data_IF_917613834869
#
_entry.id   IF_917613834869
#
_cell.length_a   1.000
_cell.length_b   1.000
_cell.length_c   1.000
_cell.angle_alpha   90.00
_cell.angle_beta   90.00
_cell.angle_gamma   90.00
#
_symmetry.space_group_name_H-M   'P 1'
#
loop_
_entity.id
_entity.type
_entity.pdbx_description
1 polymer ?
#
# COMPACT_ATOMS: atom_id res chain seq x y z
N UNK A 1 20.75 30.98 -28.23
CA UNK A 1 19.68 29.76 -29.01
C UNK A 1 18.89 29.06 -28.43
N UNK A 2 18.08 28.85 -27.89
CA UNK A 2 17.10 28.10 -27.10
C UNK A 2 16.80 27.23 -27.99
N UNK A 3 17.08 25.96 -27.48
CA UNK A 3 16.12 24.53 -28.40
C UNK A 3 15.40 24.55 -27.48
N UNK A 4 13.99 24.15 -27.81
CA UNK A 4 12.99 23.69 -27.71
C UNK A 4 13.40 22.48 -27.53
N UNK A 5 13.41 21.72 -26.51
CA UNK A 5 12.85 20.07 -26.72
C UNK A 5 11.41 19.42 -27.12
N UNK A 6 11.07 19.29 -27.51
CA UNK A 6 9.91 18.49 -27.76
C UNK A 6 9.33 17.82 -26.84
N UNK A 7 7.63 17.95 -26.25
CA UNK A 7 7.29 17.58 -25.36
C UNK A 7 6.67 15.95 -25.87
N UNK A 8 7.19 15.13 -24.91
CA UNK A 8 7.25 13.63 -24.94
C UNK A 8 5.82 12.81 -25.57
N UNK A 9 5.42 12.68 -26.71
CA UNK A 9 4.01 12.17 -27.47
C UNK A 9 3.30 11.13 -26.18
N UNK A 10 2.26 11.44 -25.66
CA UNK A 10 1.17 10.75 -25.05
C UNK A 10 1.30 9.27 -25.81
N UNK A 11 1.69 8.35 -25.30
CA UNK A 11 1.18 7.07 -25.67
C UNK A 11 -0.04 6.74 -25.50
N UNK A 12 -0.91 6.70 -26.40
CA UNK A 12 -2.40 6.34 -26.13
C UNK A 12 -2.69 4.74 -25.57
N UNK A 13 -3.71 4.61 -25.13
CA UNK A 13 -4.11 3.68 -23.86
C UNK A 13 -4.48 2.62 -25.04
N UNK A 14 -3.09 1.53 -25.11
CA UNK A 14 -3.49 0.28 -25.68
C UNK A 14 -4.82 -0.58 -25.03
N UNK A 15 -5.67 -0.63 -25.46
CA UNK A 15 -7.18 -1.73 -25.14
C UNK A 15 -6.18 -3.09 -25.78
N UNK A 16 -5.74 -3.92 -24.48
CA UNK A 16 -5.93 -5.12 -24.72
C UNK A 16 -6.99 -5.65 -25.19
N UNK A 17 -7.15 -6.93 -25.37
CA UNK A 17 -8.38 -8.04 -25.37
C UNK A 17 -8.95 -8.67 -24.25
N UNK A 18 -9.69 -8.05 -23.66
CA UNK A 18 -10.20 -8.33 -22.43
C UNK A 18 -9.88 -6.81 -21.42
N UNK A 19 -10.40 -7.02 -20.27
CA UNK A 19 -10.91 -6.17 -18.92
C UNK A 19 -9.18 -5.22 -18.59
N UNK A 20 -8.74 -5.88 -19.05
CA UNK A 20 -7.18 -5.15 -18.58
C UNK A 20 -6.70 -3.51 -19.06
N UNK A 21 -6.25 -2.76 -18.16
CA UNK A 21 -5.79 -1.82 -18.62
C UNK A 21 -4.54 -1.13 -17.94
N UNK A 22 -4.11 -0.55 -18.53
CA UNK A 22 -2.64 -0.08 -17.94
C UNK A 22 -2.12 1.45 -18.51
N UNK A 23 -1.85 2.36 -17.91
CA UNK A 23 -1.70 3.51 -18.54
C UNK A 23 -1.77 4.98 -17.20
N UNK A 24 -1.33 5.85 -17.57
CA UNK A 24 -1.73 7.22 -17.31
C UNK A 24 -3.43 7.55 -17.28
N UNK A 25 -4.11 7.53 -16.37
CA UNK A 25 -5.42 8.06 -15.93
C UNK A 25 -5.18 9.65 -15.34
N UNK A 26 -6.05 10.28 -16.05
CA UNK A 26 -6.14 12.07 -15.75
C UNK A 26 -7.14 11.93 -14.47
N UNK A 27 -6.44 12.65 -13.40
CA UNK A 27 -7.87 12.87 -12.13
C UNK A 27 -8.05 13.95 -11.87
N UNK A 28 -8.22 14.75 -12.95
CA UNK A 28 -8.10 16.09 -12.68
C UNK A 28 -7.35 17.23 -12.53
N UNK A 29 -5.96 17.47 -13.39
CA UNK A 29 -5.39 18.61 -13.24
C UNK A 29 -3.70 17.72 -13.19
N UNK A 30 -3.41 16.44 -12.83
CA UNK A 30 -2.27 15.44 -13.07
C UNK A 30 -3.23 13.97 -13.63
N UNK A 31 -2.12 12.82 -13.68
CA UNK A 31 -2.58 11.99 -14.17
C UNK A 31 -1.58 10.78 -13.02
N UNK A 32 -2.16 9.62 -13.06
CA UNK A 32 -1.32 8.78 -12.29
C UNK A 32 -1.59 7.38 -12.93
N UNK A 33 -0.38 6.47 -12.99
CA UNK A 33 -0.39 5.30 -13.40
C UNK A 33 -1.39 4.53 -12.88
N UNK A 34 -1.96 3.72 -13.57
CA UNK A 34 -3.14 2.39 -12.97
C UNK A 34 -2.71 1.37 -13.77
N UNK A 35 -2.22 0.18 -13.06
CA UNK A 35 -2.41 -0.70 -13.95
C UNK A 35 -3.68 -2.07 -13.41
N UNK A 36 -4.33 -2.66 -14.36
CA UNK A 36 -5.79 -3.11 -13.61
C UNK A 36 -5.70 -4.88 -14.47
N UNK A 37 -5.59 -5.93 -14.01
CA UNK A 37 -5.12 -6.84 -14.87
C UNK A 37 -6.74 -7.92 -14.28
N UNK A 38 -6.86 -9.30 -14.85
CA UNK A 38 -7.86 -10.12 -14.38
C UNK A 38 -9.17 -9.79 -14.57
N UNK A 39 -10.27 -10.39 -14.42
CA UNK A 39 -11.85 -10.36 -14.30
C UNK A 39 -12.52 -10.74 -13.14
N UNK A 40 -14.04 -10.32 -13.01
CA UNK A 40 -14.86 -10.42 -12.05
C UNK A 40 -14.63 -9.46 -11.04
N UNK A 41 -15.45 -10.18 -9.75
CA UNK A 41 -15.53 -9.34 -8.55
C UNK A 41 -15.75 -10.14 -7.34
N UNK A 42 -15.38 -9.20 -6.25
CA UNK A 42 -15.09 -7.75 -5.71
C UNK A 42 -13.66 -7.63 -6.64
N UNK A 43 -13.67 -6.23 -7.11
CA UNK A 43 -12.12 -5.58 -7.22
C UNK A 43 -11.06 -5.96 -6.11
N UNK A 44 -10.04 -5.92 -6.84
CA UNK A 44 -8.59 -5.87 -5.23
C UNK A 44 -8.23 -4.54 -5.80
N UNK A 45 -7.98 -3.96 -4.81
CA UNK A 45 -7.11 -2.63 -5.25
C UNK A 45 -5.53 -2.79 -4.04
N UNK A 46 -4.59 -2.79 -4.63
CA UNK A 46 -3.35 -3.24 -4.22
C UNK A 46 -2.33 -1.96 -3.81
N UNK A 47 -2.30 -1.25 -2.83
CA UNK A 47 -1.55 0.16 -1.89
C UNK A 47 -0.26 0.06 -1.62
N UNK A 48 0.85 0.14 -2.36
CA UNK A 48 1.98 -0.43 -1.81
C UNK A 48 2.64 0.36 -0.39
N UNK A 49 3.58 0.35 -0.17
CA UNK A 49 4.38 0.73 1.19
C UNK A 49 5.25 2.36 0.57
N UNK A 50 5.58 3.02 1.55
CA UNK A 50 6.27 3.80 1.69
C UNK A 50 7.64 3.93 0.54
N UNK A 51 7.49 5.08 -0.55
CA UNK A 51 8.55 5.17 -1.42
C UNK A 51 8.38 4.13 -2.49
N UNK A 52 7.66 2.63 -2.60
CA UNK A 52 6.92 2.01 -3.38
C UNK A 52 6.08 1.97 -4.20
N UNK A 53 6.56 1.63 -5.56
CA UNK A 53 5.69 1.82 -7.05
C UNK A 53 4.81 0.70 -7.28
N UNK A 54 3.84 0.63 -7.81
CA UNK A 54 3.06 -0.44 -7.95
C UNK A 54 3.54 -2.02 -8.44
N UNK A 55 5.24 -2.06 -8.93
CA UNK A 55 5.22 -2.97 -9.40
C UNK A 55 6.39 -4.05 -8.17
N UNK A 56 6.31 -3.35 -6.98
CA UNK A 56 6.46 -4.07 -5.81
C UNK A 56 5.81 -5.51 -6.02
N UNK A 57 4.33 -5.61 -6.28
CA UNK A 57 3.55 -6.03 -6.17
C UNK A 57 3.36 -7.28 -7.31
N UNK A 58 4.34 -6.92 -8.49
CA UNK A 58 4.44 -7.70 -9.61
C UNK A 58 6.09 -8.38 -9.63
N UNK A 59 7.08 -8.42 -8.63
CA UNK A 59 8.06 -8.66 -7.98
C UNK A 59 8.10 -9.91 -6.74
N UNK A 60 8.73 -10.49 -6.92
CA UNK A 60 9.13 -11.63 -5.74
C UNK A 60 10.91 -11.59 -5.57
N UNK A 61 11.20 -11.64 -4.29
CA UNK A 61 12.96 -11.62 -3.83
C UNK A 61 13.58 -12.42 -4.11
N UNK A 62 13.13 -13.90 -4.42
CA UNK A 62 13.97 -15.09 -4.41
C UNK A 62 13.13 -15.98 -5.96
N UNK A 63 13.12 -15.39 -7.11
CA UNK A 63 12.39 -16.48 -7.83
C UNK A 63 12.65 -18.25 -7.93
N UNK A 64 13.80 -18.31 -8.06
CA UNK A 64 14.53 -19.30 -7.50
C UNK A 64 14.06 -20.77 -6.57
N UNK A 65 13.42 -20.02 -5.20
CA UNK A 65 13.55 -20.89 -4.31
C UNK A 65 12.29 -20.97 -4.44
N UNK A 66 11.15 -21.18 -5.15
CA UNK A 66 10.16 -21.91 -5.32
C UNK A 66 9.16 -20.73 -4.29
N UNK A 67 9.19 -19.67 -4.20
CA UNK A 67 8.45 -18.66 -3.47
C UNK A 67 6.97 -18.67 -4.61
N UNK A 68 6.69 -19.19 -5.49
CA UNK A 68 5.55 -19.01 -6.44
C UNK A 68 5.67 -17.73 -7.07
N UNK A 69 4.16 -17.17 -7.73
CA UNK A 69 4.50 -16.41 -8.76
C UNK A 69 3.98 -15.38 -7.99
N UNK A 70 4.11 -13.92 -8.25
CA UNK A 70 4.35 -12.77 -7.22
C UNK A 70 2.82 -12.31 -7.05
N UNK A 71 2.35 -11.89 -5.97
CA UNK A 71 0.68 -11.39 -5.49
C UNK A 71 -0.22 -11.08 -6.74
N UNK A 72 0.27 -10.05 -7.56
CA UNK A 72 -0.50 -9.29 -8.32
C UNK A 72 -0.58 -10.24 -9.70
N UNK A 73 0.09 -10.87 -10.28
CA UNK A 73 -0.41 -11.75 -11.26
C UNK A 73 -1.14 -12.91 -11.00
N UNK A 74 -0.67 -13.65 -9.29
CA UNK A 74 -1.78 -14.49 -8.64
C UNK A 74 -3.17 -13.97 -8.58
N UNK A 75 -3.14 -12.70 -8.24
CA UNK A 75 -4.61 -12.68 -7.38
C UNK A 75 -5.57 -12.13 -9.39
N UNK A 76 -4.61 -11.74 -10.30
CA UNK A 76 -5.46 -11.71 -11.26
C UNK A 76 -6.25 -13.05 -11.96
N UNK A 77 -5.68 -14.09 -11.32
CA UNK A 77 -6.07 -15.61 -12.17
C UNK A 77 -7.95 -15.34 -11.41
N UNK A 78 -8.02 -15.20 -10.24
CA UNK A 78 -9.55 -15.60 -9.48
C UNK A 78 -10.13 -14.15 -9.42
N UNK A 79 -9.64 -13.15 -9.89
CA UNK A 79 -10.80 -11.83 -9.55
C UNK A 79 -9.36 -10.68 -10.26
N UNK A 80 -10.80 -9.22 -10.73
CA UNK A 80 -9.71 -8.09 -11.07
C UNK A 80 -9.21 -7.96 -10.03
N UNK A 81 -7.90 -7.55 -10.08
CA UNK A 81 -7.08 -6.47 -9.48
C UNK A 81 -5.90 -5.17 -10.19
N UNK A 82 -6.01 -4.23 -9.61
CA UNK A 82 -5.43 -2.93 -9.81
C UNK A 82 -4.45 -2.52 -8.90
N UNK A 83 -3.36 -2.14 -9.30
CA UNK A 83 -1.82 -1.46 -8.69
C UNK A 83 -2.05 0.25 -9.29
N UNK A 84 -1.81 0.70 -8.51
CA UNK A 84 -1.18 2.25 -9.09
C UNK A 84 0.23 2.68 -8.08
N UNK A 85 0.86 3.76 -9.41
CA UNK A 85 1.65 4.61 -8.53
C UNK A 85 1.35 5.96 -7.58
N UNK A 86 1.78 6.13 -6.75
CA UNK A 86 1.64 7.36 -6.22
C UNK A 86 3.09 7.98 -6.80
N UNK A 87 2.51 9.57 -6.40
CA UNK A 87 3.33 10.99 -6.73
C UNK A 87 4.73 10.37 -5.82
N UNK A 88 6.23 10.07 -7.26
CA UNK A 88 7.12 10.18 -5.68
C UNK A 88 7.76 8.83 -5.25
N UNK A 89 7.04 7.61 -6.01
CA UNK A 89 7.46 5.97 -5.64
C UNK A 89 8.45 5.76 -6.54
N UNK A 90 8.91 4.80 -6.47
CA UNK A 90 10.03 4.38 -7.13
C UNK A 90 9.88 2.61 -7.34
N UNK A 91 10.21 2.51 -8.21
CA UNK A 91 10.68 0.57 -8.17
C UNK A 91 12.06 0.50 -7.79
N UNK A 92 12.87 1.07 -8.44
CA UNK A 92 14.45 0.76 -7.43
C UNK A 92 15.02 2.04 -8.28
N UNK A 93 16.53 2.44 -7.77
CA UNK A 93 16.95 3.59 -7.61
C UNK A 93 17.25 4.17 -9.50
N UNK A 94 17.06 5.52 -9.54
CA UNK A 94 17.11 5.67 -10.88
C UNK A 94 15.67 5.65 -11.53
N UNK A 95 14.23 4.78 -11.18
CA UNK A 95 13.51 4.53 -11.91
C UNK A 95 12.50 5.09 -11.31
N UNK A 96 11.41 6.05 -11.32
CA UNK A 96 10.79 6.76 -10.71
C UNK A 96 9.56 5.75 -11.26
N UNK A 97 8.37 5.96 -10.28
CA UNK A 97 7.48 5.87 -10.60
C UNK A 97 6.32 6.59 -12.06
N UNK A 98 5.12 6.33 -12.56
CA UNK A 98 5.11 6.63 -13.70
C UNK A 98 4.24 7.74 -13.65
N UNK A 99 3.79 7.98 -12.03
CA UNK A 99 2.58 8.71 -12.28
C UNK A 99 3.30 10.61 -12.32
N UNK A 100 2.52 11.61 -12.46
CA UNK A 100 2.46 13.11 -12.27
C UNK A 100 3.31 13.19 -10.91
N UNK A 101 4.33 13.94 -11.09
CA UNK A 101 5.18 14.82 -9.85
C UNK A 101 4.07 15.91 -9.29
N UNK A 102 3.87 15.87 -7.95
CA UNK A 102 3.16 16.57 -7.22
C UNK A 102 4.24 17.24 -6.24
N UNK A 103 3.56 18.33 -5.37
CA UNK A 103 4.06 19.40 -4.26
C UNK A 103 4.17 18.12 -2.94
N UNK A 104 5.71 17.87 -2.27
CA UNK A 104 5.57 17.68 -0.81
C UNK A 104 6.01 18.57 0.15
N UNK A 105 5.75 17.80 1.45
CA UNK A 105 5.13 16.60 2.04
C UNK A 105 3.61 16.45 1.33
N UNK A 106 3.27 15.34 1.45
CA UNK A 106 1.97 14.72 0.92
C UNK A 106 1.26 13.97 2.67
N UNK A 107 0.31 14.28 2.62
CA UNK A 107 -0.66 13.43 4.03
C UNK A 107 -1.62 12.19 3.38
N UNK A 108 -1.82 11.57 4.19
CA UNK A 108 -2.65 10.08 3.59
C UNK A 108 -4.09 10.58 3.58
N UNK A 109 -4.39 11.36 3.47
CA UNK A 109 -5.78 12.30 3.13
C UNK A 109 -5.44 12.71 1.87
N UNK A 110 -4.40 13.52 1.34
CA UNK A 110 -4.28 13.71 -0.01
C UNK A 110 -4.06 12.33 -0.63
N UNK A 111 -3.71 11.25 -0.59
CA UNK A 111 -3.14 10.20 -1.15
C UNK A 111 -4.97 8.65 -1.52
N UNK A 112 -5.75 9.53 -0.41
CA UNK A 112 -6.96 8.65 -0.45
C UNK A 112 -7.70 9.88 -1.50
N UNK A 113 -7.63 11.15 -1.44
CA UNK A 113 -8.02 11.81 -2.33
C UNK A 113 -8.06 11.59 -3.82
N UNK A 114 -6.64 11.00 -4.13
CA UNK A 114 -6.08 10.49 -5.26
C UNK A 114 -6.32 9.33 -5.41
N UNK A 115 -6.25 8.84 -4.62
CA UNK A 115 -7.06 7.07 -5.13
C UNK A 115 -8.34 7.05 -5.34
N UNK A 116 -8.94 7.62 -4.74
CA UNK A 116 -10.74 7.82 -4.97
C UNK A 116 -11.44 8.58 -6.34
N UNK A 117 -10.19 9.55 -6.58
CA UNK A 117 -10.28 9.73 -7.99
C UNK A 117 -9.95 9.73 -9.10
N UNK A 118 -9.09 8.86 -8.95
CA UNK A 118 -8.27 7.10 -9.82
C UNK A 118 -9.36 6.40 -10.13
N UNK A 119 -10.43 5.84 -9.05
CA UNK A 119 -10.84 4.61 -9.42
C UNK A 119 -12.47 5.18 -10.23
N UNK A 120 -12.97 6.50 -9.57
CA UNK A 120 -13.75 7.49 -10.41
C UNK A 120 -13.45 7.87 -12.07
N UNK A 121 -12.68 7.96 -12.22
CA UNK A 121 -12.01 8.43 -13.51
C UNK A 121 -11.82 7.09 -13.95
N UNK A 122 -11.51 5.83 -13.84
CA UNK A 122 -11.31 4.92 -14.61
C UNK A 122 -13.16 4.01 -14.61
N UNK A 123 -13.56 4.15 -13.93
CA UNK A 123 -14.86 3.30 -13.55
C UNK A 123 -14.61 1.86 -13.09
N UNK A 124 -13.53 2.01 -12.51
CA UNK A 124 -13.47 0.62 -11.85
C UNK A 124 -14.84 0.34 -10.86
N UNK A 125 -15.17 -0.96 -11.00
CA UNK A 125 -16.37 -0.84 -10.00
C UNK A 125 -16.23 -1.55 -8.72
N UNK A 126 -16.71 -0.81 -7.92
CA UNK A 126 -16.37 -1.44 -6.14
C UNK A 126 -17.91 -2.05 -6.25
N UNK A 127 -18.12 -2.58 -4.46
CA UNK A 127 -17.24 -2.30 -3.55
C UNK A 127 -15.21 -3.04 -3.76
N UNK A 128 -14.74 -2.57 -3.25
CA UNK A 128 -13.28 -3.24 -3.61
C UNK A 128 -13.21 -3.76 -2.24
N UNK A 129 -12.23 -4.94 -2.36
CA UNK A 129 -11.34 -5.52 -1.42
C UNK A 129 -9.79 -4.24 -1.47
N UNK A 130 -9.58 -4.35 -0.20
CA UNK A 130 -8.25 -2.97 -0.25
C UNK A 130 -7.38 -3.77 0.19
N UNK A 131 -6.03 -3.91 -0.03
CA UNK A 131 -4.60 -4.60 0.32
C UNK A 131 -3.37 -3.47 0.23
N UNK A 132 -3.13 -3.19 1.59
CA UNK A 132 -2.21 -2.48 2.14
C UNK A 132 -1.28 -2.50 2.69
N UNK A 133 0.27 -2.41 2.23
CA UNK A 133 1.47 -3.15 2.77
C UNK A 133 2.25 -1.90 3.28
N UNK A 134 2.48 -2.16 4.88
CA UNK A 134 3.44 -0.55 5.57
C UNK A 134 2.36 0.62 5.54
N UNK A 135 2.90 1.58 5.13
CA UNK A 135 2.09 2.53 5.41
C UNK A 135 0.79 3.04 4.46
N UNK A 136 0.60 2.15 3.23
CA UNK A 136 0.24 1.85 2.54
C UNK A 136 -1.47 1.36 3.01
N UNK A 137 -0.88 0.19 4.32
CA UNK A 137 -1.91 -0.27 5.10
C UNK A 137 -3.12 1.05 5.85
N UNK A 138 -2.11 2.28 6.47
CA UNK A 138 -2.82 3.17 6.97
C UNK A 138 -3.77 3.89 5.93
N UNK A 139 -3.10 4.38 4.69
CA UNK A 139 -3.99 4.39 3.79
C UNK A 139 -5.37 4.09 3.23
N UNK A 140 -5.60 2.47 3.00
CA UNK A 140 -5.95 1.80 2.96
C UNK A 140 -7.42 1.94 4.34
N UNK A 141 -6.79 2.23 5.27
CA UNK A 141 -7.57 1.84 6.40
C UNK A 141 -8.32 2.99 6.34
N UNK A 142 -7.63 4.23 6.12
CA UNK A 142 -7.97 5.87 6.03
C UNK A 142 -9.34 6.11 4.97
N UNK A 143 -8.88 5.16 3.76
CA UNK A 143 -9.92 5.31 2.95
C UNK A 143 -11.29 4.78 3.01
N UNK A 144 -11.32 3.47 3.97
CA UNK A 144 -12.27 2.53 4.12
C UNK A 144 -13.15 3.64 5.03
N UNK A 145 -12.49 4.67 6.12
CA UNK A 145 -13.52 5.11 6.46
C UNK A 145 -13.71 6.20 6.25
N UNK A 146 -13.22 6.74 5.13
CA UNK A 146 -13.73 8.20 4.18
C UNK A 146 -15.01 8.03 2.83
N UNK A 147 -14.13 6.66 2.88
CA UNK A 147 -15.58 5.98 2.13
C UNK A 147 -16.03 4.55 2.12
N UNK A 148 -17.04 4.79 3.18
CA UNK A 148 -17.45 3.01 3.88
C UNK A 148 -18.46 2.14 2.89
N UNK A 149 -18.46 3.07 2.25
CA UNK A 149 -19.64 1.91 0.93
C UNK A 149 -18.98 1.68 -0.04
N UNK A 150 -17.40 2.13 -0.56
CA UNK A 150 -16.99 2.00 -1.76
C UNK A 150 -16.34 0.25 -1.16
N UNK A 151 -15.99 0.04 -0.19
CA UNK A 151 -14.82 -0.78 0.84
C UNK A 151 -15.83 -2.28 1.56
N UNK A 152 -15.46 -3.53 0.98
CA UNK A 152 -16.17 -4.86 1.38
C UNK A 152 -15.16 -5.84 2.13
N UNK A 153 -14.17 -4.98 1.88
CA UNK A 153 -13.11 -6.18 2.46
C UNK A 153 -11.83 -5.66 2.71
N UNK A 154 -10.58 -5.91 4.02
CA UNK A 154 -9.41 -5.41 3.76
C UNK A 154 -8.17 -6.65 4.33
N UNK A 155 -7.26 -5.98 3.44
CA UNK A 155 -6.02 -7.16 3.87
C UNK A 155 -4.97 -6.03 4.23
N UNK A 156 -4.25 -6.04 5.03
CA UNK A 156 -3.16 -5.43 6.00
C UNK A 156 -1.94 -6.23 5.96
N UNK A 157 -1.15 -5.94 5.10
CA UNK A 157 0.12 -6.71 5.21
C UNK A 157 1.34 -5.85 5.77
N UNK A 158 1.51 -6.15 6.68
CA UNK A 158 2.65 -5.74 7.86
C UNK A 158 2.43 -4.18 8.09
N UNK A 159 1.24 -3.72 8.27
CA UNK A 159 0.67 -2.48 8.06
C UNK A 159 1.33 -1.90 9.31
N UNK A 160 1.70 -0.38 9.21
CA UNK A 160 1.29 0.71 9.82
C UNK A 160 0.26 1.17 10.69
N UNK A 161 0.75 1.47 11.97
CA UNK A 161 -0.38 2.08 12.62
C UNK A 161 -0.23 3.55 13.11
N UNK A 162 -1.11 4.55 13.15
CA UNK A 162 -0.74 5.74 13.36
C UNK A 162 -0.39 5.74 14.50
N UNK A 163 -0.55 4.81 15.56
CA UNK A 163 0.82 4.85 17.05
C UNK A 163 2.15 4.67 16.73
N UNK A 164 2.09 4.37 15.56
CA UNK A 164 3.86 3.81 15.38
C UNK A 164 4.99 4.64 15.36
N UNK A 165 4.89 5.94 14.93
CA UNK A 165 5.85 6.54 15.09
C UNK A 165 6.04 7.51 16.40
N UNK A 166 4.87 7.69 17.24
CA UNK A 166 4.33 8.17 18.69
C UNK A 166 5.44 7.48 19.28
N UNK A 167 4.87 5.66 19.62
CA UNK A 167 5.82 5.00 20.03
C UNK A 167 7.11 4.68 19.65
N UNK A 168 7.80 4.46 18.86
CA UNK A 168 9.53 4.79 18.02
C UNK A 168 9.85 5.78 18.67
N UNK A 169 9.42 6.69 18.98
CA UNK A 169 9.97 7.80 19.69
C UNK A 169 10.24 8.12 21.05
N UNK A 170 9.59 6.94 21.67
CA UNK A 170 9.55 7.15 23.12
C UNK A 170 11.07 5.94 23.29
N UNK A 171 10.87 4.72 22.15
CA UNK A 171 12.28 4.17 22.21
C UNK A 171 14.01 4.72 21.76
N UNK A 172 13.66 5.89 21.08
CA UNK A 172 14.77 6.13 20.12
C UNK A 172 15.23 6.78 21.34
N UNK A 173 16.65 6.98 21.06
CA UNK A 173 17.00 8.03 21.62
C UNK A 173 17.11 9.27 20.93
N UNK A 174 17.28 10.88 21.47
CA UNK A 174 16.97 11.97 20.27
C UNK A 174 17.84 11.63 19.28
N UNK A 175 18.74 11.62 19.37
CA UNK A 175 19.93 11.54 17.94
C UNK A 175 19.51 10.61 17.07
N UNK A 176 18.81 9.04 17.35
CA UNK A 176 18.15 8.32 16.74
C UNK A 176 17.11 8.76 16.14
N UNK A 177 15.97 9.13 16.71
CA UNK A 177 14.84 9.63 16.47
C UNK A 177 14.95 11.03 15.59
N UNK A 178 16.20 11.89 15.38
CA UNK A 178 16.34 12.19 14.40
C UNK A 178 16.82 12.13 13.35
N UNK A 179 18.10 11.14 13.34
CA UNK A 179 18.51 10.68 12.04
C UNK A 179 17.04 9.45 11.34
N UNK A 180 16.00 8.70 12.10
CA UNK A 180 15.27 7.97 11.66
C UNK A 180 14.26 9.05 11.18
N UNK A 181 13.55 10.20 11.73
CA UNK A 181 12.71 10.80 11.05
C UNK A 181 13.02 12.03 10.03
N UNK A 182 14.32 12.47 10.34
CA UNK A 182 14.39 13.12 8.98
C UNK A 182 16.04 13.17 8.19
N UNK A 183 15.42 11.59 8.14
CA UNK A 183 16.55 11.25 6.95
C UNK A 183 16.56 11.53 6.07
N UNK A 184 17.89 11.90 4.93
CA UNK A 184 17.87 12.69 4.10
C UNK A 184 17.42 11.45 2.63
N UNK A 185 16.94 12.08 1.77
CA UNK A 185 16.50 11.23 0.45
C UNK A 185 17.90 10.72 -0.02
N UNK A 186 17.40 9.13 -0.16
CA UNK A 186 18.40 8.40 -0.65
C UNK A 186 18.85 8.80 -2.01
N UNK A 187 20.87 8.04 -2.03
CA UNK A 187 20.85 8.08 -3.74
C UNK A 187 19.70 7.32 -4.29
N UNK A 188 20.25 7.96 -5.72
CA UNK A 188 18.89 7.83 -6.78
C UNK A 188 17.55 7.73 -6.75
N UNK A 189 17.60 8.09 -5.89
CA UNK A 189 15.71 8.51 -5.19
C UNK A 189 15.46 9.79 -5.73
N UNK A 190 15.72 10.91 -6.26
CA UNK A 190 15.63 12.13 -6.30
C UNK A 190 14.17 12.32 -6.39
N UNK A 191 13.53 13.28 -5.78
CA UNK A 191 12.24 13.40 -5.31
C UNK A 191 11.20 12.30 -4.64
N UNK A 192 11.78 11.57 -4.05
CA UNK A 192 11.21 10.16 -3.44
C UNK A 192 10.21 10.83 -2.26
N UNK A 193 8.56 10.64 -2.32
CA UNK A 193 7.60 11.06 -1.73
C UNK A 193 7.78 11.42 -0.24
N UNK A 194 7.73 12.55 0.09
CA UNK A 194 7.65 13.04 1.62
C UNK A 194 5.60 12.70 2.18
N UNK A 195 6.22 12.13 3.54
CA UNK A 195 4.89 12.32 3.98
C UNK A 195 4.98 12.89 5.12
N UNK A 196 4.06 13.97 5.78
CA UNK A 196 3.59 14.17 6.99
C UNK A 196 2.73 13.32 7.76
N UNK A 197 4.22 12.60 7.99
CA UNK A 197 3.48 11.19 9.07
C UNK A 197 2.07 12.07 10.61
N UNK A 198 2.62 12.94 11.13
CA UNK A 198 1.82 13.79 12.06
C UNK A 198 0.54 13.81 11.92
N UNK A 199 0.24 14.68 10.33
CA UNK A 199 -0.93 15.06 10.13
C UNK A 199 -1.60 13.84 9.27
N UNK A 200 -1.01 12.62 8.83
CA UNK A 200 -1.62 11.71 8.72
C UNK A 200 -1.94 10.39 8.83
N UNK A 201 -1.36 10.64 10.87
CA UNK A 201 -1.59 9.60 11.95
C UNK A 201 -3.12 10.55 12.59
N UNK A 202 -3.09 11.68 12.73
CA UNK A 202 -4.23 12.78 13.29
C UNK A 202 -5.48 12.60 12.26
N UNK A 203 -5.12 12.50 10.93
CA UNK A 203 -6.43 12.42 10.20
C UNK A 203 -6.97 10.71 10.06
N UNK A 204 -6.20 9.63 10.44
CA UNK A 204 -6.28 8.33 10.59
C UNK A 204 -7.10 8.49 11.53
N UNK A 205 -6.68 9.04 13.10
CA UNK A 205 -7.46 8.97 14.61
C UNK A 205 -8.75 9.86 14.17
N UNK A 206 -8.77 10.97 13.94
CA UNK A 206 -9.94 11.21 13.81
C UNK A 206 -11.17 10.73 12.69
N UNK A 207 -10.72 9.88 11.35
CA UNK A 207 -11.76 8.97 10.62
C UNK A 207 -12.34 7.90 11.76
N UNK A 208 -11.06 7.43 12.37
CA UNK A 208 -11.47 5.69 13.05
C UNK A 208 -12.73 6.54 14.18
N UNK A 209 -12.28 7.67 14.22
CA UNK A 209 -13.22 8.37 15.88
C UNK A 209 -14.65 8.56 15.31
N UNK A 210 -15.01 9.46 14.42
CA UNK A 210 -16.10 9.55 13.38
C UNK A 210 -16.74 9.08 12.71
N UNK A 211 -15.90 7.75 12.07
CA UNK A 211 -16.34 6.61 11.06
C UNK A 211 -15.73 5.63 11.12
N UNK A 212 -15.91 4.53 12.27
CA UNK A 212 -15.12 3.64 12.50
C UNK A 212 -15.68 2.06 11.29
N UNK A 213 -14.57 1.52 11.03
CA UNK A 213 -14.38 0.43 10.47
C UNK A 213 -15.87 -0.41 10.45
N UNK A 214 -16.94 -0.37 9.51
CA UNK A 214 -17.96 -1.49 9.66
C UNK A 214 -17.39 -3.16 9.36
N UNK A 215 -18.29 -3.77 10.51
CA UNK A 215 -17.99 -5.18 10.29
C UNK A 215 -17.79 -5.35 8.53
N UNK A 216 -16.71 -6.26 8.37
CA UNK A 216 -16.17 -6.66 7.33
C UNK A 216 -15.07 -7.85 7.29
N UNK A 217 -14.73 -8.40 6.08
CA UNK A 217 -13.46 -9.64 6.14
C UNK A 217 -12.25 -8.23 6.41
N UNK A 218 -11.38 -8.64 7.42
CA UNK A 218 -10.14 -8.62 7.60
C UNK A 218 -9.53 -9.30 7.97
N UNK A 219 -8.32 -9.43 7.08
CA UNK A 219 -7.21 -10.08 7.50
C UNK A 219 -5.96 -9.05 7.56
N UNK A 220 -5.44 -9.52 8.84
CA UNK A 220 -3.76 -8.54 9.09
C UNK A 220 -2.43 -9.88 8.90
N UNK A 221 -1.66 -9.27 8.35
CA UNK A 221 -0.46 -10.41 8.28
C UNK A 221 0.26 -9.45 8.64
N UNK A 222 1.22 -10.25 9.72
CA UNK A 222 2.56 -9.67 10.42
C UNK A 222 3.52 -10.49 10.23
N UNK A 223 5.07 -9.69 9.76
CA UNK A 223 6.10 -10.88 9.75
C UNK A 223 6.85 -11.87 11.14
N UNK A 224 6.94 -13.04 10.49
CA UNK A 224 7.49 -13.77 11.65
C UNK A 224 9.23 -13.47 11.93
N UNK A 225 10.31 -13.12 10.90
CA UNK A 225 10.97 -12.39 11.14
C UNK A 225 11.26 -11.28 11.47
N UNK A 226 12.20 -10.99 12.24
CA UNK A 226 12.47 -8.86 12.80
C UNK A 226 12.92 -8.11 11.67
N UNK A 227 13.07 -6.81 12.00
CA UNK A 227 13.44 -5.98 10.84
C UNK A 227 15.10 -5.95 10.98
N UNK A 228 15.54 -6.01 9.94
CA UNK A 228 17.35 -5.57 9.92
C UNK A 228 17.18 -4.19 10.29
N UNK A 229 17.38 -3.76 11.50
CA UNK A 229 17.58 -2.05 11.60
C UNK A 229 19.06 -1.73 11.94
N UNK A 230 19.39 -0.51 11.52
CA UNK A 230 20.67 -0.15 11.25
C UNK A 230 21.64 -0.97 12.91
N UNK A 231 22.77 -0.91 12.57
CA UNK A 231 23.97 -1.23 13.96
C UNK A 231 23.61 0.15 14.81
N UNK A 232 23.36 -0.41 15.80
CA UNK A 232 22.97 0.75 17.41
C UNK A 232 21.77 0.98 17.27
N UNK A 233 21.04 0.59 16.49
CA UNK A 233 19.38 0.88 17.24
C UNK A 233 18.92 -0.31 17.56
N UNK A 234 17.72 0.16 18.97
CA UNK A 234 17.12 -1.34 19.66
C UNK A 234 16.20 -2.02 19.05
N UNK A 235 16.78 -2.71 18.18
CA UNK A 235 15.85 -4.00 17.60
C UNK A 235 14.92 -4.75 18.25
N UNK A 236 14.92 -5.04 19.38
CA UNK A 236 13.87 -5.87 20.56
C UNK A 236 13.15 -4.72 20.93
N UNK A 237 13.45 -3.80 21.12
CA UNK A 237 12.40 -2.92 21.79
C UNK A 237 11.81 -2.22 20.45
N UNK A 238 12.13 -1.90 19.27
CA UNK A 238 11.46 -1.30 18.13
C UNK A 238 10.12 -2.50 17.82
N UNK A 239 10.60 -3.90 17.73
CA UNK A 239 9.43 -4.96 17.29
C UNK A 239 8.64 -4.95 18.17
N UNK A 240 9.34 -4.85 19.96
CA UNK A 240 7.81 -4.70 20.93
C UNK A 240 7.02 -3.44 20.69
N UNK A 241 7.34 -2.48 19.77
CA UNK A 241 6.28 -1.31 19.92
C UNK A 241 5.77 -2.19 18.79
N UNK A 242 6.00 -2.71 17.56
CA UNK A 242 5.64 -3.13 16.03
C UNK A 242 4.47 -4.16 16.56
N UNK A 243 4.41 -5.35 17.41
CA UNK A 243 4.00 -6.53 17.76
C UNK A 243 2.79 -5.87 17.76
N UNK A 244 2.41 -5.76 19.14
CA UNK A 244 0.89 -5.16 19.83
C UNK A 244 -0.09 -4.04 18.99
N UNK A 245 0.73 -3.22 18.14
CA UNK A 245 0.09 -2.54 16.89
C UNK A 245 -0.94 -3.41 16.29
N UNK A 246 -0.03 -4.47 15.51
CA UNK A 246 -0.42 -5.62 14.57
C UNK A 246 -1.92 -6.29 15.30
N UNK A 247 -1.91 -7.03 16.97
CA UNK A 247 -3.14 -6.78 17.18
C UNK A 247 -3.91 -6.21 17.22
N UNK A 248 -3.48 -4.90 17.49
CA UNK A 248 -4.80 -3.82 17.79
C UNK A 248 -5.70 -4.03 16.37
N UNK A 249 -4.34 -3.61 14.91
CA UNK A 249 -5.33 -4.04 13.90
C UNK A 249 -6.23 -4.49 13.42
N UNK A 250 -5.65 -5.91 13.96
CA UNK A 250 -6.26 -7.48 14.10
C UNK A 250 -7.79 -7.20 15.02
N UNK A 251 -8.25 -6.49 16.02
CA UNK A 251 -9.42 -5.93 16.65
C UNK A 251 -10.08 -4.53 16.35
N UNK A 252 -9.45 -4.29 15.45
CA UNK A 252 -10.73 -3.44 14.46
C UNK A 252 -11.76 -3.70 14.09
N UNK A 253 -12.32 -4.98 13.59
CA UNK A 253 -14.00 -5.47 13.42
C UNK A 253 -13.64 -6.87 14.28
N UNK A 254 -15.09 -7.16 14.27
CA UNK A 254 -15.23 -8.46 14.60
C UNK A 254 -14.75 -9.73 13.71
N UNK A 255 -14.12 -10.98 14.27
CA UNK A 255 -13.75 -12.13 13.39
C UNK A 255 -12.63 -11.70 12.86
N UNK A 256 -11.87 -10.55 13.06
CA UNK A 256 -11.21 -10.11 12.04
C UNK A 256 -9.66 -11.34 12.42
N UNK A 257 -8.94 -11.87 11.55
CA UNK A 257 -7.65 -12.65 11.45
C UNK A 257 -6.50 -12.11 11.53
N UNK A 258 -5.45 -12.65 12.58
CA UNK A 258 -4.38 -11.93 12.42
C UNK A 258 -3.65 -13.66 11.74
N UNK A 259 -2.65 -13.12 10.91
CA UNK A 259 -1.95 -14.36 10.10
C UNK A 259 -0.03 -14.02 10.53
N UNK A 260 0.47 -14.65 11.12
CA UNK A 260 2.21 -14.37 10.69
C UNK A 260 2.93 -15.16 9.72
N UNK A 261 3.60 -14.35 8.88
CA UNK A 261 4.57 -14.64 7.63
C UNK A 261 5.84 -15.12 8.61
N UNK A 262 5.54 -16.29 9.24
CA UNK A 262 6.91 -17.11 9.40
C UNK A 262 8.22 -16.89 8.98
N UNK A 263 8.09 -16.94 7.63
CA UNK A 263 10.01 -17.13 7.24
C UNK A 263 10.08 -15.08 6.57
N UNK A 264 9.70 -14.24 7.02
CA UNK A 264 9.46 -12.93 6.09
C UNK A 264 9.96 -12.13 7.42
N UNK A 265 10.74 -11.18 6.55
CA UNK A 265 10.66 -9.82 7.41
C UNK A 265 9.92 -8.80 6.66
N UNK A 266 9.56 -7.43 6.96
CA UNK A 266 8.94 -6.25 6.59
C UNK A 266 8.22 -6.87 5.03
N UNK A 267 8.66 -7.02 3.89
CA UNK A 267 8.45 -7.31 2.73
C UNK A 267 7.74 -8.41 2.61
N UNK A 268 6.60 -9.04 2.72
CA UNK A 268 5.92 -10.46 3.09
C UNK A 268 5.99 -10.64 1.78
N UNK A 269 5.20 -9.63 0.97
CA UNK A 269 4.80 -9.87 -0.14
C UNK A 269 6.05 -10.10 -1.59
N UNK A 270 6.94 -9.95 -1.34
CA UNK A 270 8.44 -10.19 -1.75
C UNK A 270 8.70 -11.62 -1.35
N UNK A 271 8.71 -12.26 0.06
CA UNK A 271 9.61 -13.24 0.45
C UNK A 271 8.36 -14.40 0.57
N UNK A 272 6.87 -14.06 0.46
CA UNK A 272 5.80 -15.47 0.82
C UNK A 272 4.81 -14.77 0.48
N UNK A 273 4.85 -14.56 -0.54
CA UNK A 273 3.74 -14.06 -1.93
C UNK A 273 2.31 -14.62 -1.20
N UNK A 274 2.30 -16.17 -1.31
CA UNK A 274 1.50 -17.32 -1.27
C UNK A 274 0.40 -16.60 0.07
N UNK A 275 1.15 -16.40 1.16
CA UNK A 275 0.68 -15.92 2.42
C UNK A 275 -0.47 -14.70 2.10
N UNK A 276 0.21 -13.58 1.37
CA UNK A 276 -0.94 -12.68 0.67
C UNK A 276 -2.19 -12.89 0.04
N UNK A 277 -1.85 -13.80 -1.15
CA UNK A 277 -2.66 -14.08 -2.24
C UNK A 277 -3.53 -15.07 -1.10
N UNK A 278 -3.47 -15.60 -0.08
CA UNK A 278 -4.16 -16.97 0.40
C UNK A 278 -5.09 -15.54 0.96
N UNK A 279 -4.77 -14.95 1.54
CA UNK A 279 -5.42 -13.61 2.55
C UNK A 279 -6.29 -13.08 1.90
N UNK A 280 -6.05 -12.50 0.60
CA UNK A 280 -6.74 -12.03 -0.71
C UNK A 280 -7.70 -12.72 -0.94
N UNK A 281 -7.03 -13.81 -1.40
CA UNK A 281 -8.71 -14.85 -1.90
C UNK A 281 -9.91 -15.31 -0.82
N UNK A 282 -9.24 -15.27 0.82
CA UNK A 282 -10.01 -15.40 1.29
C UNK A 282 -11.25 -14.26 1.42
N UNK A 283 -10.79 -12.98 1.80
CA UNK A 283 -11.74 -11.77 2.22
C UNK A 283 -12.20 -11.86 0.99
N UNK A 284 -11.65 -11.84 -0.21
CA UNK A 284 -13.07 -12.24 -1.58
C UNK A 284 -13.48 -13.37 -1.48
N UNK A 285 -13.65 -14.59 -1.17
CA UNK A 285 -14.33 -15.22 -1.10
C UNK A 285 -15.77 -14.83 -0.17
N UNK A 286 -14.94 -14.57 0.93
CA UNK A 286 -15.64 -14.13 2.11
C UNK A 286 -16.54 -12.78 1.72
N UNK A 287 -16.24 -11.75 0.67
CA UNK A 287 -17.22 -11.02 0.08
C UNK A 287 -18.29 -11.40 -0.62
N UNK A 288 -18.01 -12.45 -1.59
CA UNK A 288 -18.79 -13.20 -2.49
C UNK A 288 -19.57 -13.63 -1.75
N UNK A 289 -19.24 -14.48 -0.10
CA UNK A 289 -20.42 -15.37 0.25
C UNK A 289 -20.75 -15.33 1.25
N UNK A 290 -21.75 -13.66 1.96
CA UNK A 290 -21.97 -13.34 2.94
C UNK A 290 -22.45 -14.26 4.07
N UNK A 291 -22.32 -14.36 4.93
CA UNK A 291 -22.78 -15.41 6.06
C UNK A 291 -23.95 -14.85 6.52
#
# INVERSE_FOLDING_TARGET
MNRHLPAAAQTPVSASTGDDVAGLIDIGGRSLYLDCRGSGSPTVILESGFGNDSEIWDSVALPEDGAGPAVFPAIATFTRVCAYDRPGTYRDPGYPGRSDPVEMPRTAGDIVSDLHALLTATGVPGPYVLVGHSFGGLIVRLYACTYPQDVAGLVLVDSAHEDYYADVEKVLTPAQWDAYSNAPEPEGYPGLEKIDIATSAAQMREAAASSPLKPMPLVVITHGQPWEWPEGYPSDALEAVWRPLQDRLAALVPDAQLVVAEQSGHYIQLTQPKVVVDAVHQVVESVRHPN
#
